data_IF_981908755566
#
_entry.id   IF_981908755566
#
_cell.length_a   1.000
_cell.length_b   1.000
_cell.length_c   1.000
_cell.angle_alpha   90.00
_cell.angle_beta   90.00
_cell.angle_gamma   90.00
#
_symmetry.space_group_name_H-M   'P 1'
#
loop_
_entity.id
_entity.type
_entity.pdbx_description
1 polymer ?
#
# COMPACT_ATOMS: atom_id res chain seq x y z
N UNK A 1 -25.86 -6.54 -24.28
CA UNK A 1 -24.40 -7.33 -23.97
C UNK A 1 -24.65 -7.14 -22.43
N UNK A 2 -23.80 -7.68 -21.49
CA UNK A 2 -24.74 -7.82 -20.07
C UNK A 2 -23.89 -6.52 -19.63
N UNK A 3 -24.37 -5.27 -18.98
CA UNK A 3 -24.10 -4.74 -18.14
C UNK A 3 -23.54 -5.07 -16.98
N UNK A 4 -21.82 -4.90 -16.98
CA UNK A 4 -21.33 -5.35 -16.14
C UNK A 4 -21.20 -4.68 -14.82
N UNK A 5 -21.92 -4.77 -13.87
CA UNK A 5 -22.33 -4.11 -12.70
C UNK A 5 -21.23 -4.31 -11.66
N UNK A 6 -20.17 -3.00 -12.02
CA UNK A 6 -19.32 -2.94 -11.18
C UNK A 6 -19.99 -2.20 -10.01
N UNK A 7 -19.78 -2.14 -8.53
CA UNK A 7 -20.23 -1.45 -7.23
C UNK A 7 -19.46 -0.73 -6.64
N UNK A 8 -20.36 0.37 -7.17
CA UNK A 8 -19.26 1.47 -6.49
C UNK A 8 -19.71 1.83 -5.25
N UNK A 9 -18.74 1.95 -4.53
CA UNK A 9 -19.15 2.44 -3.52
C UNK A 9 -18.58 4.05 -3.22
N UNK A 10 -19.37 4.83 -2.26
CA UNK A 10 -18.48 6.26 -2.41
C UNK A 10 -17.48 6.39 -1.00
N UNK A 11 -16.57 6.70 -1.34
CA UNK A 11 -15.63 6.87 -0.08
C UNK A 11 -16.13 7.43 0.69
N UNK A 12 -15.85 6.81 2.28
CA UNK A 12 -16.97 7.03 3.77
C UNK A 12 -16.55 8.14 3.86
N UNK A 13 -16.89 8.99 5.11
CA UNK A 13 -17.31 10.53 5.58
C UNK A 13 -15.86 11.00 6.44
N UNK A 14 -14.84 9.88 6.65
CA UNK A 14 -13.98 9.55 7.86
C UNK A 14 -12.34 9.67 6.77
N UNK A 15 -12.75 10.22 5.61
CA UNK A 15 -11.12 10.36 5.13
C UNK A 15 -10.09 10.86 5.95
N UNK A 16 -9.01 10.58 5.89
CA UNK A 16 -7.98 11.08 6.33
C UNK A 16 -7.69 12.20 5.47
N UNK A 17 -6.98 13.52 6.18
CA UNK A 17 -6.50 14.73 5.44
C UNK A 17 -5.49 14.99 4.95
N UNK A 18 -4.96 15.48 4.05
CA UNK A 18 -3.26 15.68 3.77
C UNK A 18 -2.33 15.71 5.00
N UNK A 19 -3.03 16.50 5.85
CA UNK A 19 -2.14 16.95 6.97
C UNK A 19 -2.00 15.64 8.47
N UNK A 20 -3.26 14.60 8.04
CA UNK A 20 -2.96 13.56 8.75
C UNK A 20 -2.36 12.89 7.94
N UNK A 21 -2.23 12.68 6.51
CA UNK A 21 -0.93 12.13 5.91
C UNK A 21 0.06 11.97 6.26
N UNK A 22 0.67 13.55 6.06
CA UNK A 22 2.33 13.80 6.20
C UNK A 22 2.91 14.19 8.03
N UNK A 23 1.71 13.44 8.63
CA UNK A 23 2.06 13.02 10.20
C UNK A 23 2.89 11.72 10.32
N UNK A 24 2.38 11.17 9.26
CA UNK A 24 2.88 9.78 8.92
C UNK A 24 4.16 9.50 8.35
N UNK A 25 4.70 10.74 7.63
CA UNK A 25 5.62 10.71 6.77
C UNK A 25 6.90 10.29 7.34
N UNK A 26 7.19 10.29 8.44
CA UNK A 26 8.67 9.94 9.13
C UNK A 26 8.07 8.81 9.76
N UNK A 27 7.28 7.85 9.79
CA UNK A 27 7.28 6.98 10.59
C UNK A 27 7.13 5.38 9.73
N UNK A 28 8.16 4.68 10.38
CA UNK A 28 8.80 3.27 9.69
C UNK A 28 7.33 2.47 9.83
N UNK A 29 7.57 1.59 8.68
CA UNK A 29 6.17 0.22 8.95
C UNK A 29 6.64 -0.63 10.55
N UNK A 30 8.01 -0.98 10.13
CA UNK A 30 8.21 -1.80 12.03
C UNK A 30 7.54 -1.12 13.06
N UNK A 31 7.65 0.54 13.53
CA UNK A 31 7.03 1.09 14.38
C UNK A 31 5.51 0.80 14.33
N UNK A 32 4.87 1.04 13.18
CA UNK A 32 3.43 0.96 13.36
C UNK A 32 3.04 -1.05 13.73
N UNK A 33 3.83 -1.60 12.81
CA UNK A 33 3.93 -3.21 13.45
C UNK A 33 3.87 -3.65 15.08
N UNK A 34 4.97 -3.05 15.45
CA UNK A 34 5.41 -3.24 16.95
C UNK A 34 4.02 -2.88 17.62
N UNK A 35 2.98 -1.81 17.07
CA UNK A 35 1.80 -1.08 17.96
C UNK A 35 0.55 -1.92 17.38
N UNK A 36 0.70 -2.48 16.41
CA UNK A 36 -0.32 -2.66 15.93
C UNK A 36 0.06 -4.11 14.53
N UNK A 37 0.22 -4.99 15.15
CA UNK A 37 0.84 -6.04 14.20
C UNK A 37 -0.43 -6.66 13.66
N UNK A 38 -1.55 -6.65 13.65
CA UNK A 38 -3.03 -7.52 13.07
C UNK A 38 -2.59 -6.19 11.58
N UNK A 39 -2.26 -5.44 11.12
CA UNK A 39 -2.37 -4.76 10.53
C UNK A 39 -1.73 -4.53 9.52
N UNK A 40 -0.11 -5.47 9.51
CA UNK A 40 0.61 -6.08 8.79
C UNK A 40 0.02 -6.71 7.61
N UNK A 41 0.36 -6.31 6.52
CA UNK A 41 0.01 -6.71 5.03
C UNK A 41 1.33 -8.20 4.95
N UNK A 42 0.49 -9.45 4.69
CA UNK A 42 1.64 -10.53 4.56
C UNK A 42 2.83 -10.16 3.62
N UNK A 43 4.21 -10.20 4.13
CA UNK A 43 5.71 -9.70 3.37
C UNK A 43 5.81 -10.29 2.05
N UNK A 44 4.97 -11.01 1.83
CA UNK A 44 4.97 -11.77 0.20
C UNK A 44 5.00 -10.76 -0.78
N UNK A 45 3.58 -9.95 -0.53
CA UNK A 45 3.72 -8.52 -0.97
C UNK A 45 5.04 -7.44 -0.77
N UNK A 46 5.53 -7.56 -1.60
CA UNK A 46 7.02 -6.99 -1.47
C UNK A 46 7.30 -5.85 -2.20
N UNK A 47 8.12 -5.06 -2.24
CA UNK A 47 8.66 -3.86 -3.20
C UNK A 47 9.02 -4.15 -4.07
N UNK A 48 8.57 -3.62 -5.31
CA UNK A 48 9.14 -4.48 -7.05
C UNK A 48 9.61 -2.95 -7.66
N UNK A 49 9.79 -1.72 -7.26
CA UNK A 49 10.60 -0.65 -8.05
C UNK A 49 11.81 -0.84 -6.79
N UNK A 50 12.94 -0.37 -7.55
CA UNK A 50 14.38 -0.65 -7.13
C UNK A 50 14.97 0.60 -7.29
N UNK A 51 14.45 2.08 -7.91
CA UNK A 51 14.72 3.18 -7.77
C UNK A 51 15.55 3.60 -6.25
N UNK A 52 16.74 3.98 -6.64
CA UNK A 52 17.60 4.47 -4.81
C UNK A 52 16.67 5.42 -4.35
N UNK A 53 15.55 6.03 -4.71
CA UNK A 53 15.09 7.23 -4.06
C UNK A 53 13.36 7.04 -4.27
N UNK A 54 13.41 5.46 -4.08
CA UNK A 54 11.83 4.85 -3.98
C UNK A 54 11.51 5.79 -2.42
N UNK A 55 10.39 6.42 -2.68
CA UNK A 55 9.94 7.00 -1.78
C UNK A 55 9.09 5.90 -0.71
N UNK A 56 8.80 6.72 0.67
CA UNK A 56 7.91 5.77 1.51
C UNK A 56 6.50 6.29 0.61
N UNK A 57 5.67 4.51 0.11
CA UNK A 57 4.61 4.60 -0.34
C UNK A 57 3.38 5.02 0.81
N UNK A 58 2.60 6.26 1.20
CA UNK A 58 2.46 6.66 1.88
C UNK A 58 0.84 7.44 1.36
N UNK A 59 -0.44 6.83 1.78
CA UNK A 59 -1.81 7.76 1.13
C UNK A 59 -3.11 6.66 1.08
N UNK A 60 -3.86 7.00 0.80
CA UNK A 60 -5.00 6.15 1.45
C UNK A 60 -5.64 5.45 -0.40
N UNK A 61 -6.10 4.38 0.61
CA UNK A 61 -6.68 3.06 -0.03
C UNK A 61 -7.63 3.68 -1.04
N UNK A 62 -7.44 3.68 -2.39
CA UNK A 62 -8.39 3.26 -3.51
C UNK A 62 -8.69 1.95 -3.68
N UNK A 63 -9.58 1.16 -3.20
CA UNK A 63 -9.87 -0.41 -3.31
C UNK A 63 -10.47 -0.92 -4.62
N UNK A 64 -9.73 -2.11 -5.11
CA UNK A 64 -10.36 -2.72 -6.33
C UNK A 64 -10.44 -4.17 -6.33
N UNK A 65 -11.22 -4.90 -6.48
CA UNK A 65 -11.49 -6.08 -6.47
C UNK A 65 -11.32 -6.81 -7.64
N UNK A 66 -10.63 -7.41 -7.76
CA UNK A 66 -10.61 -8.22 -9.34
C UNK A 66 -10.45 -10.00 -9.18
N UNK A 67 -11.10 -10.76 -10.37
CA UNK A 67 -10.58 -12.28 -10.32
C UNK A 67 -9.54 -12.14 -11.66
N UNK A 68 -8.60 -12.49 -11.44
CA UNK A 68 -7.66 -12.54 -12.76
C UNK A 68 -8.33 -14.18 -13.32
N UNK A 69 -8.00 -14.08 -14.67
CA UNK A 69 -7.65 -13.02 -15.66
C UNK A 69 -8.69 -11.94 -15.96
N UNK A 70 -9.72 -11.63 -15.24
CA UNK A 70 -10.17 -10.59 -15.05
C UNK A 70 -9.45 -9.40 -14.88
N UNK A 71 -9.69 -7.92 -15.38
CA UNK A 71 -9.05 -6.46 -14.55
C UNK A 71 -10.26 -5.48 -15.18
N UNK A 72 -11.05 -5.64 -15.34
CA UNK A 72 -12.32 -4.78 -15.70
C UNK A 72 -12.01 -3.88 -14.70
N UNK A 73 -12.22 -4.38 -12.92
CA UNK A 73 -12.13 -3.22 -12.24
C UNK A 73 -10.90 -2.62 -12.21
N UNK A 74 -9.83 -2.67 -12.13
CA UNK A 74 -8.74 -2.22 -12.58
C UNK A 74 -8.58 -0.92 -13.55
N UNK A 75 -9.27 -1.15 -14.87
CA UNK A 75 -9.23 -0.32 -15.86
C UNK A 75 -10.10 0.84 -15.34
N UNK A 76 -11.21 0.36 -14.83
CA UNK A 76 -12.33 1.51 -14.38
C UNK A 76 -11.46 2.11 -13.34
N UNK A 77 -10.64 1.88 -12.30
CA UNK A 77 -10.36 2.30 -11.21
C UNK A 77 -9.28 3.78 -11.88
N UNK A 78 -9.11 3.82 -12.95
CA UNK A 78 -8.02 4.60 -13.32
C UNK A 78 -8.84 5.86 -13.44
N UNK A 79 -10.29 5.66 -13.85
CA UNK A 79 -10.55 7.04 -13.81
C UNK A 79 -11.41 7.69 -12.52
N UNK A 80 -10.98 7.16 -11.74
CA UNK A 80 -11.80 7.43 -10.43
C UNK A 80 -10.28 7.57 -9.48
N UNK A 81 -8.79 7.06 -9.80
CA UNK A 81 -7.81 7.03 -8.68
C UNK A 81 -7.50 9.05 -8.97
N UNK A 82 -6.41 9.25 -8.06
CA UNK A 82 -5.85 10.94 -8.22
C UNK A 82 -5.30 11.02 -7.26
N UNK A 83 -4.13 12.32 -7.27
CA UNK A 83 -3.36 12.44 -6.25
C UNK A 83 -3.35 12.06 -4.46
N UNK A 84 -2.59 11.87 -4.36
CA UNK A 84 -2.73 11.04 -2.82
C UNK A 84 -3.50 9.78 -2.59
N UNK A 85 -3.91 9.00 -3.70
CA UNK A 85 -4.17 7.46 -3.30
C UNK A 85 -3.66 6.34 -3.61
N UNK A 86 -3.81 5.58 -2.72
CA UNK A 86 -2.51 4.01 -3.44
C UNK A 86 -3.99 3.03 -3.64
N UNK A 87 -3.61 2.50 -4.88
CA UNK A 87 -4.46 1.71 -5.21
C UNK A 87 -4.03 0.65 -5.09
N UNK A 88 -5.17 0.12 -4.39
CA UNK A 88 -4.96 -1.03 -3.35
C UNK A 88 -5.98 -2.52 -4.60
N UNK A 89 -5.34 -3.17 -5.14
CA UNK A 89 -5.96 -4.23 -5.93
C UNK A 89 -6.07 -6.01 -4.98
N UNK A 90 -6.64 -6.13 -5.02
CA UNK A 90 -7.28 -7.64 -4.24
C UNK A 90 -7.22 -8.66 -5.59
N UNK A 91 -6.19 -9.18 -6.21
CA UNK A 91 -6.36 -10.27 -6.95
C UNK A 91 -6.59 -11.85 -6.78
N UNK A 92 -6.84 -12.15 -4.95
CA UNK A 92 -6.93 -13.07 -4.69
C UNK A 92 -5.94 -14.08 -3.97
N UNK A 93 -4.54 -13.25 -4.35
CA UNK A 93 -3.07 -14.01 -4.29
C UNK A 93 -2.92 -14.58 -5.69
N UNK A 94 -3.44 -14.71 -6.80
CA UNK A 94 -2.86 -15.40 -7.79
C UNK A 94 -2.37 -14.53 -8.31
N UNK A 95 -1.27 -15.21 -8.94
CA UNK A 95 0.06 -14.86 -9.84
C UNK A 95 0.34 -15.24 -11.23
N UNK A 96 -0.43 -16.16 -11.39
CA UNK A 96 -0.59 -16.94 -12.97
C UNK A 96 -0.88 -15.95 -14.13
N UNK A 97 -1.32 -14.67 -13.72
CA UNK A 97 -1.82 -13.84 -14.88
C UNK A 97 -1.46 -12.31 -13.92
N UNK A 98 -1.05 -11.41 -14.67
CA UNK A 98 -0.76 -10.06 -13.76
C UNK A 98 -1.62 -8.84 -14.29
N UNK A 99 -2.42 -8.09 -13.44
CA UNK A 99 -3.31 -7.63 -13.56
C UNK A 99 -3.29 -5.77 -14.07
N UNK A 100 -1.90 -5.39 -13.71
CA UNK A 100 -1.30 -4.19 -14.28
C UNK A 100 -0.02 -4.65 -14.83
N UNK A 101 0.80 -3.19 -15.68
CA UNK A 101 1.68 -3.25 -15.91
C UNK A 101 2.16 -1.65 -16.18
N UNK A 102 3.26 -1.58 -17.04
CA UNK A 102 3.67 -0.04 -17.41
C UNK A 102 2.66 1.05 -17.95
N UNK A 103 1.70 0.07 -18.61
CA UNK A 103 0.70 1.25 -18.92
C UNK A 103 -0.22 1.68 -18.17
N UNK A 104 -1.12 0.54 -17.24
CA UNK A 104 -1.95 1.36 -16.82
C UNK A 104 -1.24 2.07 -15.43
N UNK A 105 -0.04 1.45 -15.04
CA UNK A 105 0.13 1.59 -13.87
C UNK A 105 1.10 2.99 -14.12
N UNK A 106 1.59 3.72 -15.26
CA UNK A 106 2.15 4.45 -15.89
C UNK A 106 1.43 5.82 -15.59
N UNK A 107 -0.20 5.38 -15.84
CA UNK A 107 -1.48 6.02 -15.87
C UNK A 107 -1.58 6.89 -15.01
N UNK A 108 -1.83 5.68 -13.48
CA UNK A 108 -1.68 6.25 -12.73
C UNK A 108 -0.71 7.09 -11.90
N UNK A 109 0.57 6.71 -12.03
CA UNK A 109 1.54 7.86 -12.16
C UNK A 109 1.03 9.22 -12.68
N UNK A 110 1.26 8.94 -13.74
CA UNK A 110 0.91 10.20 -14.15
C UNK A 110 0.01 11.32 -13.55
N UNK A 111 -1.16 10.94 -13.35
CA UNK A 111 -2.27 11.24 -12.21
C UNK A 111 -1.97 11.96 -11.03
N UNK A 112 -0.78 10.97 -10.56
CA UNK A 112 -0.39 11.51 -9.41
C UNK A 112 -0.78 10.86 -8.30
N UNK A 113 -1.36 9.59 -8.29
CA UNK A 113 -1.06 8.35 -7.04
C UNK A 113 0.02 8.26 -6.70
N UNK A 114 -0.01 8.13 -5.44
CA UNK A 114 1.11 7.81 -4.21
C UNK A 114 1.80 6.19 -4.38
N UNK A 115 1.18 5.31 -5.19
CA UNK A 115 1.58 4.29 -5.42
C UNK A 115 0.37 2.99 -5.55
N UNK A 116 1.01 1.87 -5.66
CA UNK A 116 -0.07 1.01 -6.33
C UNK A 116 0.62 -0.46 -5.26
N UNK A 117 -0.58 -1.14 -4.69
CA UNK A 117 0.08 -2.38 -4.35
C UNK A 117 -1.26 -3.41 -4.73
N UNK A 118 -0.52 -4.87 -4.91
CA UNK A 118 -1.32 -5.35 -5.62
C UNK A 118 -0.73 -7.30 -5.17
N UNK A 119 -2.35 -7.45 -4.47
CA UNK A 119 -2.50 -8.99 -3.79
C UNK A 119 -2.28 -10.10 -5.43
N UNK A 120 -1.46 -10.10 -5.84
CA UNK A 120 -1.36 -10.65 -7.06
C UNK A 120 0.17 -10.49 -7.92
N UNK A 121 -0.16 -10.57 -9.38
CA UNK A 121 1.25 -10.52 -10.15
C UNK A 121 0.97 -8.90 -10.52
N UNK A 122 2.59 -8.19 -11.44
CA UNK A 122 2.28 -7.42 -12.07
C UNK A 122 3.07 -7.73 -13.09
N UNK A 123 3.38 -7.13 -14.40
CA UNK A 123 4.18 -7.26 -15.48
C UNK A 123 5.22 -5.76 -16.00
N UNK A 124 5.92 -6.21 -16.49
CA UNK A 124 6.48 -5.04 -17.42
C UNK A 124 7.82 -4.17 -15.96
N UNK A 125 8.18 -5.27 -15.51
CA UNK A 125 9.06 -4.47 -14.19
C UNK A 125 10.53 -4.14 -14.49
N UNK A 126 11.16 -3.84 -15.48
CA UNK A 126 12.09 -2.88 -16.02
C UNK A 126 11.28 -1.59 -16.33
N UNK A 127 10.21 -1.60 -16.29
CA UNK A 127 9.67 0.06 -16.77
C UNK A 127 9.20 0.86 -14.89
N UNK A 128 8.20 -0.54 -14.25
CA UNK A 128 7.89 -0.66 -12.92
C UNK A 128 9.40 -0.15 -12.01
N UNK A 129 10.32 -1.08 -12.09
CA UNK A 129 11.48 -0.87 -11.45
C UNK A 129 12.15 0.10 -11.59
N UNK A 130 12.05 1.37 -12.42
CA UNK A 130 12.86 2.47 -12.84
C UNK A 130 12.16 3.55 -12.09
N UNK A 131 10.89 3.44 -11.69
CA UNK A 131 9.73 4.37 -10.87
C UNK A 131 10.49 4.86 -9.70
N UNK A 132 10.75 6.35 -9.94
CA UNK A 132 11.82 6.56 -8.09
C UNK A 132 10.34 7.11 -7.52
N UNK A 133 9.20 7.83 -7.68
CA UNK A 133 8.35 8.51 -6.80
C UNK A 133 6.80 7.73 -6.97
N UNK A 134 7.20 6.37 -7.58
CA UNK A 134 5.27 5.39 -7.66
C UNK A 134 5.99 4.11 -6.80
N UNK A 135 5.80 3.95 -5.79
CA UNK A 135 6.37 2.65 -5.08
C UNK A 135 5.19 1.72 -5.82
N UNK A 136 5.82 0.56 -6.26
CA UNK A 136 4.75 -0.96 -6.58
C UNK A 136 5.11 -1.84 -5.62
N UNK A 137 4.46 -2.37 -4.85
CA UNK A 137 4.28 -3.50 -4.10
C UNK A 137 3.42 -4.88 -4.81
N UNK A 138 4.03 -6.20 -4.73
CA UNK A 138 3.01 -7.04 -5.19
C UNK A 138 3.40 -8.14 -5.20
N UNK A 139 3.02 -9.49 -4.77
CA UNK A 139 3.38 -11.13 -4.37
C UNK A 139 3.95 -11.36 -5.66
N UNK A 140 3.92 -11.17 -6.69
CA UNK A 140 4.86 -11.96 -8.22
C UNK A 140 5.21 -11.03 -9.28
N UNK A 141 5.89 -11.86 -10.37
CA UNK A 141 5.80 -10.77 -11.85
C UNK A 141 5.65 -11.92 -12.59
N UNK A 142 4.85 -11.36 -13.28
CA UNK A 142 4.37 -12.72 -14.55
C UNK A 142 4.10 -11.82 -15.75
N UNK A 143 4.83 -12.45 -17.27
CA UNK A 143 4.61 -11.28 -17.79
C UNK A 143 3.29 -11.80 -19.11
N UNK A 144 2.52 -12.88 -17.97
CA UNK A 144 0.84 -13.08 -18.81
C UNK A 144 0.28 -12.17 -18.46
N UNK A 145 -0.26 -11.50 -19.41
CA UNK A 145 -1.38 -10.25 -19.47
C UNK A 145 -2.87 -10.79 -19.29
N UNK A 146 -3.75 -10.12 -19.22
CA UNK A 146 -5.28 -10.53 -18.78
C UNK A 146 -5.65 -10.68 -19.34
N UNK A 147 -7.13 -11.40 -19.77
CA UNK A 147 -7.54 -11.54 -21.37
C UNK A 147 -8.95 -11.48 -21.10
N UNK A 148 -9.96 -11.13 -19.90
CA UNK A 148 -11.23 -9.77 -20.01
C UNK A 148 -11.18 -8.52 -19.10
N UNK A 149 -12.21 -8.30 -19.20
CA UNK A 149 -12.66 -6.57 -18.70
C UNK A 149 -13.95 -6.87 -18.58
N UNK A 150 -14.22 -7.50 -17.71
CA UNK A 150 -15.88 -7.77 -17.96
C UNK A 150 -16.51 -7.36 -15.86
N UNK A 151 -15.60 -7.29 -15.32
CA UNK A 151 -15.83 -7.64 -13.94
C UNK A 151 -15.08 -7.28 -12.62
N UNK A 152 -15.69 -7.01 -11.76
CA UNK A 152 -15.17 -6.44 -10.40
C UNK A 152 -15.31 -5.53 -9.77
N UNK A 153 -14.95 -5.13 -8.46
CA UNK A 153 -15.94 -3.63 -7.87
C UNK A 153 -14.86 -2.95 -7.47
N UNK A 154 -15.11 -1.34 -7.22
CA UNK A 154 -14.75 -0.40 -6.56
C UNK A 154 -15.31 -0.14 -5.15
N UNK A 155 -14.01 0.72 -4.22
CA UNK A 155 -14.42 1.16 -3.28
C UNK A 155 -15.37 0.37 -2.28
N UNK A 156 -15.00 -0.88 -2.80
CA UNK A 156 -15.67 -2.07 -1.78
C UNK A 156 -14.63 -2.07 -0.89
N UNK A 157 -14.96 -3.01 0.61
CA UNK A 157 -13.49 -3.57 1.54
C UNK A 157 -12.83 -4.63 0.77
N UNK A 158 -12.13 -5.10 0.72
CA UNK A 158 -10.77 -6.12 0.32
C UNK A 158 -10.19 -6.91 1.38
N UNK A 159 -9.63 -7.90 0.70
CA UNK A 159 -8.73 -8.72 1.68
C UNK A 159 -6.78 -8.55 0.96
N UNK A 160 -6.55 -8.13 1.67
CA UNK A 160 -5.08 -8.00 0.73
C UNK A 160 -4.07 -8.48 2.01
N UNK A 161 -3.53 -10.07 1.54
CA UNK A 161 -2.50 -10.07 2.29
C UNK A 161 -2.84 -10.61 3.67
N UNK A 162 -4.22 -10.79 3.72
CA UNK A 162 -4.65 -11.23 4.69
C UNK A 162 -5.28 -10.02 5.98
N UNK A 163 -5.19 -8.99 5.65
CA UNK A 163 -5.72 -7.81 6.20
C UNK A 163 -6.47 -7.04 4.91
N UNK A 164 -7.41 -6.50 5.94
CA UNK A 164 -9.51 -6.26 5.26
C UNK A 164 -8.63 -4.47 5.09
N UNK A 165 -8.95 -4.13 4.11
CA UNK A 165 -8.11 -2.91 3.45
C UNK A 165 -9.77 -2.31 3.24
N UNK A 166 -10.56 -0.95 3.55
CA UNK A 166 -11.15 -0.38 3.04
C UNK A 166 -11.05 1.01 2.25
N UNK A 167 -11.76 1.18 1.82
CA UNK A 167 -11.31 2.66 0.95
C UNK A 167 -11.37 3.73 2.19
N UNK A 168 -10.33 4.29 1.67
CA UNK A 168 -10.03 5.52 2.30
C UNK A 168 -8.72 5.18 3.98
N UNK A 169 -8.67 4.33 4.19
CA UNK A 169 -7.68 3.33 5.00
C UNK A 169 -6.62 4.21 4.80
N UNK A 170 -5.56 4.38 5.68
CA UNK A 170 -4.08 4.88 5.40
C UNK A 170 -3.76 3.27 5.15
N UNK A 171 -2.75 3.40 3.98
CA UNK A 171 -1.33 2.60 3.70
C UNK A 171 -0.47 3.38 3.83
N UNK A 172 0.62 2.70 4.59
CA UNK A 172 1.94 3.29 4.62
C UNK A 172 2.71 1.53 3.72
N UNK A 173 3.79 2.25 3.41
CA UNK A 173 4.66 1.01 2.98
C UNK A 173 6.43 1.33 2.66
N UNK A 174 7.15 0.80 2.96
CA UNK A 174 8.99 1.10 3.25
C UNK A 174 9.47 -0.52 2.56
N UNK A 175 10.57 -0.71 2.71
CA UNK A 175 11.20 -1.51 2.37
C UNK A 175 11.29 -2.73 3.24
N UNK A 176 10.76 -2.47 4.42
CA UNK A 176 10.62 -4.29 5.12
C UNK A 176 8.86 -4.37 5.02
N UNK A 177 8.21 -3.79 4.43
CA UNK A 177 6.92 -4.11 4.00
C UNK A 177 5.44 -3.15 4.11
N UNK A 178 4.91 -3.60 4.19
CA UNK A 178 3.07 -2.22 4.27
C UNK A 178 2.28 -2.68 5.48
N UNK A 179 1.41 -1.81 5.40
CA UNK A 179 0.56 -1.79 6.79
C UNK A 179 -0.71 -1.57 6.23
N UNK A 180 -1.80 -1.39 7.01
CA UNK A 180 -3.18 -0.50 6.49
C UNK A 180 -3.86 -0.39 7.88
N UNK A 181 -4.04 1.37 7.88
CA UNK A 181 -4.84 1.57 8.97
C UNK A 181 -6.33 2.16 8.55
N UNK A 182 -6.75 1.88 9.50
CA UNK A 182 -8.59 2.38 9.21
C UNK A 182 -8.16 4.20 9.93
N UNK A 183 -8.62 5.17 9.42
CA UNK A 183 -8.75 6.49 9.73
C UNK A 183 -8.97 6.76 11.02
N UNK A 184 -9.68 6.06 11.74
CA UNK A 184 -9.64 6.04 12.92
C UNK A 184 -8.63 5.67 14.05
N UNK A 185 -7.89 4.73 13.84
CA UNK A 185 -6.61 3.77 14.40
C UNK A 185 -5.58 4.52 13.99
N UNK A 186 -5.35 4.82 12.91
CA UNK A 186 -4.34 6.02 12.62
C UNK A 186 -3.96 7.38 13.31
N UNK A 187 -5.17 7.94 13.40
CA UNK A 187 -5.67 9.25 14.55
C UNK A 187 -5.41 9.03 15.79
N UNK A 188 -5.45 8.05 16.55
CA UNK A 188 -5.69 7.17 17.42
C UNK A 188 -3.93 6.75 18.22
N UNK A 189 -3.27 6.29 16.40
CA UNK A 189 -1.46 5.36 17.54
C UNK A 189 -0.60 6.22 16.90
N UNK A 190 -1.19 7.85 16.67
CA UNK A 190 0.06 8.48 15.77
C UNK A 190 0.78 9.38 16.92
N UNK A 191 0.49 9.71 18.39
CA UNK A 191 1.13 9.71 19.06
C UNK A 191 2.01 8.95 19.74
N UNK A 192 1.32 7.70 19.95
CA UNK A 192 2.11 6.34 19.91
C UNK A 192 3.98 6.06 19.28
N UNK A 193 3.36 6.25 17.77
CA UNK A 193 3.93 6.15 17.18
C UNK A 193 5.36 7.33 17.30
N UNK A 194 5.03 8.42 17.19
CA UNK A 194 6.12 9.41 17.59
C UNK A 194 6.93 8.97 18.68
N UNK A 195 6.35 8.90 19.87
CA UNK A 195 6.93 8.42 20.88
C UNK A 195 7.77 7.15 21.28
N UNK A 196 7.42 6.29 20.12
CA UNK A 196 8.38 4.77 20.06
C UNK A 196 9.67 5.80 19.28
N UNK A 197 8.76 6.50 17.94
CA UNK A 197 10.42 6.87 17.02
C UNK A 197 11.10 7.83 18.61
N UNK A 198 10.71 8.43 19.08
CA UNK A 198 11.65 9.29 20.24
C UNK A 198 12.38 8.29 21.42
N UNK A 199 11.90 6.97 22.04
CA UNK A 199 12.39 6.53 22.73
C UNK A 199 13.56 5.54 21.75
N UNK A 200 13.46 4.94 20.22
CA UNK A 200 14.47 4.74 19.75
C UNK A 200 15.47 5.09 19.97
N UNK A 201 15.16 6.60 18.87
CA UNK A 201 16.40 7.29 19.11
C UNK A 201 17.42 7.41 20.55
N UNK A 202 16.41 8.00 21.40
CA UNK A 202 17.46 7.50 22.50
C UNK A 202 18.03 6.17 22.89
N UNK A 203 17.39 4.70 22.40
CA UNK A 203 18.28 4.16 22.18
C UNK A 203 19.63 3.41 21.40
N UNK A 204 19.16 4.66 20.46
CA UNK A 204 20.54 4.57 19.33
C UNK A 204 21.82 5.82 19.93
N UNK A 205 21.14 6.56 20.71
CA UNK A 205 22.22 7.64 21.21
C UNK A 205 23.25 6.99 22.27
N UNK A 206 22.29 5.99 22.99
CA UNK A 206 22.81 5.54 24.10
C UNK A 206 24.13 4.21 24.28
N UNK A 207 23.70 3.76 22.73
CA UNK A 207 24.18 2.34 22.49
C UNK A 207 25.53 3.49 21.81
N UNK A 208 25.40 4.29 21.06
CA UNK A 208 26.18 4.97 20.52
C UNK A 208 27.40 5.94 21.19
N UNK A 209 27.07 6.46 22.47
CA UNK A 209 28.06 6.73 23.53
C UNK A 209 28.36 5.55 24.52
N UNK A 210 28.43 4.24 23.96
CA UNK A 210 29.11 2.75 24.69
C UNK A 210 28.53 2.63 26.09
N UNK A 211 27.19 2.61 26.24
CA UNK A 211 26.23 2.21 27.51
C UNK A 211 26.24 0.98 26.90
N UNK A 212 25.99 0.28 28.05
CA UNK A 212 26.01 -1.44 27.74
C UNK A 212 24.15 -1.51 27.16
N UNK A 213 23.70 -2.86 27.10
CA UNK A 213 22.48 -2.75 25.70
C UNK A 213 21.84 -3.15 26.79
N UNK A 214 21.84 -3.51 28.46
CA UNK A 214 20.95 -3.94 28.99
C UNK A 214 20.69 -2.78 30.12
N UNK A 215 21.58 -2.01 30.11
CA UNK A 215 21.29 -0.48 30.60
C UNK A 215 19.80 0.09 29.48
N UNK A 216 20.41 0.33 28.08
CA UNK A 216 19.82 1.15 27.36
C UNK A 216 18.63 0.42 27.11
N UNK A 217 18.07 -0.55 27.46
CA UNK A 217 16.69 -1.01 27.10
C UNK A 217 16.11 -1.30 28.56
N UNK A 218 16.89 -1.08 29.72
CA UNK A 218 16.02 -1.39 30.99
C UNK A 218 16.27 -2.66 32.01
N UNK A 219 16.75 -3.74 31.21
CA UNK A 219 17.15 -5.82 31.50
C UNK A 219 18.03 -5.66 32.16
#
# INVERSE_FOLDING_TARGET
MPVSVFSLAEPGPNRLSDADLAAWQAVPVSVVVDLEPRQQIDPSISLKTRASDTRILLGRALTVACTPPDFGAVVHALDHAGPGDVVVIAAQGQTDTAVIGEILGGHLRAKGCAGLVVDGAVRDIDALGGWANFPVYARAINPRGPTSANDGALFAPVEVGGCVVSPGDLILGDADGLVALPPALARNRLQAAQDKLALEAQWIDGLAAGKPASEVFGL
#
